data_IF_191542196523
#
_entry.id   IF_191542196523
#
_cell.length_a   1.000
_cell.length_b   1.000
_cell.length_c   1.000
_cell.angle_alpha   90.00
_cell.angle_beta   90.00
_cell.angle_gamma   90.00
#
_symmetry.space_group_name_H-M   'P 1'
#
loop_
_entity.id
_entity.type
_entity.pdbx_description
1 polymer ?
#
# COMPACT_ATOMS: atom_id res chain seq x y z
N UNK A 1 -30.94 -3.14 4.67
CA UNK A 1 -29.90 -3.52 5.43
C UNK A 1 -28.84 -2.38 4.64
N UNK A 2 -28.15 -1.97 5.21
CA UNK A 2 -27.30 -0.50 5.07
C UNK A 2 -25.73 -1.36 5.15
N UNK A 3 -24.75 -0.72 4.63
CA UNK A 3 -23.99 -1.25 4.41
C UNK A 3 -22.80 -0.27 3.99
N UNK A 4 -21.70 -0.33 4.79
CA UNK A 4 -20.36 0.87 4.79
C UNK A 4 -19.28 0.55 3.98
N UNK A 5 -19.01 2.25 3.27
CA UNK A 5 -18.09 2.14 2.52
C UNK A 5 -16.47 3.39 3.32
N UNK A 6 -15.66 2.60 3.20
CA UNK A 6 -14.57 3.74 3.85
C UNK A 6 -13.42 3.36 2.77
N UNK A 7 -12.79 4.83 2.93
CA UNK A 7 -11.50 4.66 2.27
C UNK A 7 -10.35 5.09 3.01
N UNK A 8 -9.68 3.82 3.03
CA UNK A 8 -8.54 3.99 3.90
C UNK A 8 -7.21 4.40 3.31
N UNK A 9 -6.45 5.32 3.90
CA UNK A 9 -5.23 5.96 3.15
C UNK A 9 -4.02 5.15 4.55
N UNK A 10 -3.32 4.68 3.73
CA UNK A 10 -1.84 4.21 4.34
C UNK A 10 -1.05 4.51 3.14
N UNK A 11 -0.03 4.79 4.51
CA UNK A 11 1.43 5.66 4.03
C UNK A 11 2.35 4.66 3.72
N UNK A 12 2.73 4.58 3.17
CA UNK A 12 4.10 3.85 2.19
C UNK A 12 5.14 3.26 3.88
N UNK A 13 5.38 4.28 4.47
CA UNK A 13 6.03 4.03 5.47
C UNK A 13 5.45 2.11 6.47
N UNK A 14 4.10 2.25 6.44
CA UNK A 14 3.13 1.44 7.57
C UNK A 14 3.52 0.14 6.73
N UNK A 15 4.17 0.11 5.46
CA UNK A 15 4.50 -1.36 5.10
C UNK A 15 5.64 -1.77 5.20
N UNK A 16 7.04 -0.80 5.89
CA UNK A 16 8.17 -1.07 5.86
C UNK A 16 8.53 -1.50 7.10
N UNK A 17 7.71 -1.92 8.50
CA UNK A 17 7.97 -2.34 9.53
C UNK A 17 8.58 -1.35 10.37
N UNK A 18 9.94 -2.57 10.69
CA UNK A 18 10.95 -1.99 11.29
C UNK A 18 12.10 -1.99 10.85
N UNK A 19 12.17 -2.49 8.78
CA UNK A 19 12.73 -2.02 8.48
C UNK A 19 13.28 -0.73 8.17
N UNK A 20 14.44 0.10 7.28
CA UNK A 20 14.78 1.54 7.17
C UNK A 20 14.09 1.74 5.44
N UNK A 21 13.98 1.08 4.38
CA UNK A 21 12.98 1.03 3.34
C UNK A 21 12.21 -0.78 3.24
N UNK A 22 11.79 -0.52 1.93
CA UNK A 22 10.74 -1.75 1.62
C UNK A 22 9.44 -2.14 2.31
N UNK A 23 9.41 -3.61 1.94
CA UNK A 23 7.98 -3.90 2.18
C UNK A 23 8.62 -5.17 3.27
N UNK A 24 8.12 -5.18 4.22
CA UNK A 24 7.97 -6.30 5.70
C UNK A 24 7.02 -7.12 5.11
N UNK A 25 6.76 -8.42 4.71
CA UNK A 25 5.81 -9.50 4.29
C UNK A 25 4.65 -9.77 5.92
N UNK A 26 5.69 -9.76 6.92
CA UNK A 26 4.31 -9.68 7.85
C UNK A 26 3.88 -8.86 8.46
N UNK A 27 4.19 -7.47 8.20
CA UNK A 27 3.66 -6.26 8.53
C UNK A 27 2.15 -6.52 7.23
N UNK A 28 2.38 -6.53 6.32
CA UNK A 28 1.52 -6.23 5.22
C UNK A 28 0.81 -7.64 5.25
N UNK A 29 1.02 -8.69 6.03
CA UNK A 29 0.41 -9.65 6.34
C UNK A 29 -0.59 -9.40 7.07
N UNK A 30 -0.17 -8.62 8.90
CA UNK A 30 -0.93 -8.07 9.93
C UNK A 30 -1.96 -7.16 9.13
N UNK A 31 -1.80 -6.36 7.98
CA UNK A 31 -2.72 -5.05 7.79
C UNK A 31 -3.36 -5.55 6.98
N UNK A 32 -3.34 -6.88 6.15
CA UNK A 32 -4.41 -7.34 5.16
C UNK A 32 -5.23 -8.39 6.04
N UNK A 33 -4.60 -9.12 7.15
CA UNK A 33 -5.97 -9.35 8.33
C UNK A 33 -6.74 -8.41 8.69
N UNK A 34 -6.48 -7.22 9.38
CA UNK A 34 -7.18 -6.07 9.54
C UNK A 34 -8.12 -5.90 8.83
N UNK A 35 -7.83 -5.33 7.51
CA UNK A 35 -8.81 -5.23 6.07
C UNK A 35 -9.80 -6.54 6.22
N UNK A 36 -9.22 -7.36 6.22
CA UNK A 36 -10.13 -9.14 5.89
C UNK A 36 -11.21 -8.86 6.75
N UNK A 37 -11.16 -8.44 8.24
CA UNK A 37 -11.70 -8.76 9.63
C UNK A 37 -12.96 -7.42 9.11
N UNK A 38 -12.76 -6.16 8.55
CA UNK A 38 -13.16 -5.02 8.20
C UNK A 38 -14.15 -5.38 7.13
N UNK A 39 -13.45 -6.30 6.06
CA UNK A 39 -13.93 -6.47 5.18
C UNK A 39 -15.37 -7.75 5.30
N UNK A 40 -15.55 -8.56 6.21
CA UNK A 40 -15.90 -9.37 6.79
C UNK A 40 -17.16 -9.06 7.39
N UNK A 41 -16.95 -7.96 8.30
CA UNK A 41 -17.67 -7.32 8.77
C UNK A 41 -18.97 -6.39 7.93
N UNK A 42 -18.80 -6.91 6.19
CA UNK A 42 -19.69 -6.13 5.57
C UNK A 42 -19.19 -5.10 5.20
N UNK A 43 -18.23 -4.67 5.80
CA UNK A 43 -17.79 -3.11 5.26
C UNK A 43 -16.98 -3.42 3.33
N UNK A 44 -17.57 -2.50 2.76
CA UNK A 44 -16.81 -1.93 1.48
C UNK A 44 -15.61 -1.45 1.85
N UNK A 45 -13.95 -1.68 1.02
CA UNK A 45 -13.13 -1.27 1.17
C UNK A 45 -12.29 -0.48 0.22
N UNK A 46 -12.42 1.09 0.06
CA UNK A 46 -11.33 1.04 -1.12
C UNK A 46 -9.77 1.24 -0.12
N UNK A 47 -8.70 1.39 -0.83
CA UNK A 47 -7.47 1.13 -0.23
C UNK A 47 -6.43 2.50 -1.13
N UNK A 48 -5.79 3.49 -0.64
CA UNK A 48 -4.80 3.86 -1.30
C UNK A 48 -3.54 4.29 -0.86
N UNK A 49 -2.50 3.72 -1.09
CA UNK A 49 -1.20 3.82 -0.55
C UNK A 49 -0.10 4.21 -1.29
N UNK A 50 0.46 4.88 -0.13
CA UNK A 50 2.08 5.92 -1.10
C UNK A 50 3.06 4.62 -1.12
N UNK A 51 3.94 5.66 -1.35
CA UNK A 51 5.37 4.80 -1.70
C UNK A 51 6.35 5.49 -1.26
N UNK A 52 6.60 5.89 0.20
CA UNK A 52 7.09 6.45 0.67
C UNK A 52 8.26 5.29 1.71
N UNK A 53 8.17 4.37 1.31
CA UNK A 53 8.96 3.50 2.45
C UNK A 53 9.73 2.90 0.99
N UNK A 54 9.95 3.30 -0.27
CA UNK A 54 10.38 3.30 -1.48
C UNK A 54 11.29 3.76 -1.68
N UNK A 55 10.48 4.99 -1.83
CA UNK A 55 11.15 5.97 -2.96
C UNK A 55 10.59 7.94 -2.37
N UNK A 56 11.47 8.39 -1.93
CA UNK A 56 11.64 9.40 -1.51
C UNK A 56 12.04 10.83 -2.45
N UNK A 57 11.59 12.11 -2.12
CA UNK A 57 12.09 13.38 -3.25
C UNK A 57 13.29 13.74 -2.68
N UNK A 58 13.84 13.17 -1.43
CA UNK A 58 14.97 13.76 -1.05
C UNK A 58 15.90 12.68 -1.55
N UNK A 59 15.29 11.75 -1.83
CA UNK A 59 16.74 11.08 -2.80
C UNK A 59 16.69 11.35 -4.28
N UNK A 60 15.45 11.70 -4.68
CA UNK A 60 15.40 11.97 -6.23
C UNK A 60 16.92 13.03 -6.08
N UNK A 61 16.49 14.53 -4.97
CA UNK A 61 17.15 15.27 -4.74
C UNK A 61 18.63 14.98 -4.95
N UNK A 62 18.72 14.25 -3.95
CA UNK A 62 20.54 13.85 -3.85
C UNK A 62 21.18 13.08 -4.81
N UNK A 63 20.25 11.98 -5.88
CA UNK A 63 20.54 11.87 -7.39
C UNK A 63 20.40 12.65 -8.13
N UNK A 64 20.26 13.88 -7.81
CA UNK A 64 20.21 14.87 -9.17
C UNK A 64 19.23 15.10 -10.11
N UNK A 65 18.49 13.62 -9.53
CA UNK A 65 17.43 13.21 -10.73
C UNK A 65 16.33 14.29 -11.41
N UNK A 66 15.89 14.77 -12.60
CA UNK A 66 14.89 14.91 -12.81
C UNK A 66 13.53 14.98 -12.20
N UNK A 67 12.60 15.77 -12.32
CA UNK A 67 11.68 15.41 -11.96
C UNK A 67 10.28 14.54 -12.27
N UNK A 68 10.28 14.63 -13.53
CA UNK A 68 9.42 13.84 -14.29
C UNK A 68 9.88 12.82 -14.21
N UNK A 69 11.19 12.16 -13.79
CA UNK A 69 11.66 11.12 -13.61
C UNK A 69 11.62 9.89 -11.67
N UNK A 70 11.65 11.27 -11.35
CA UNK A 70 11.44 10.97 -9.90
C UNK A 70 9.72 10.54 -9.74
N UNK A 71 8.83 11.29 -10.23
CA UNK A 71 7.73 11.46 -10.30
C UNK A 71 7.30 9.91 -10.84
N UNK A 72 7.97 9.37 -11.74
CA UNK A 72 7.61 8.51 -12.34
C UNK A 72 7.74 6.91 -11.20
N UNK A 73 9.01 7.26 -10.48
CA UNK A 73 9.94 6.48 -9.58
C UNK A 73 8.78 6.25 -8.22
N UNK A 74 8.52 7.36 -8.01
CA UNK A 74 7.08 7.76 -7.25
C UNK A 74 5.52 6.65 -6.88
N UNK A 75 5.69 6.90 -8.45
CA UNK A 75 4.05 6.24 -8.83
C UNK A 75 4.33 4.89 -9.36
N UNK A 76 5.94 4.34 -9.23
CA UNK A 76 5.70 2.55 -9.19
C UNK A 76 6.12 2.18 -7.55
N UNK A 77 6.55 3.02 -6.63
CA UNK A 77 6.90 2.47 -5.92
C UNK A 77 4.94 2.39 -5.09
N UNK A 78 4.27 3.33 -5.45
CA UNK A 78 2.75 2.86 -4.66
C UNK A 78 2.36 1.82 -5.50
N UNK A 79 2.22 1.38 -6.73
CA UNK A 79 1.88 0.69 -7.47
C UNK A 79 2.47 -0.62 -7.04
N UNK A 80 3.63 -0.57 -6.08
CA UNK A 80 4.41 -1.96 -5.87
C UNK A 80 3.89 -2.26 -4.73
N UNK A 81 3.47 -1.47 -3.94
CA UNK A 81 3.15 -1.15 -2.43
C UNK A 81 1.75 -1.66 -2.75
N UNK A 82 0.27 -1.49 -3.58
CA UNK A 82 -0.30 -1.78 -3.50
C UNK A 82 -0.40 -3.30 -4.39
N UNK A 83 0.24 -3.74 -5.14
CA UNK A 83 0.56 -5.34 -5.62
C UNK A 83 1.02 -6.31 -4.45
N UNK A 84 1.52 -5.77 -3.68
CA UNK A 84 1.82 -6.52 -1.95
C UNK A 84 0.32 -6.66 -1.69
N UNK A 85 -0.33 -5.56 -1.21
CA UNK A 85 -1.40 -5.57 -0.18
C UNK A 85 -2.11 -6.60 -0.75
N UNK A 86 -2.61 -5.84 -2.50
CA UNK A 86 -3.52 -7.17 -3.13
C UNK A 86 -3.32 -9.07 -2.81
N UNK A 87 -1.85 -9.10 -3.12
CA UNK A 87 -1.54 -10.70 -3.56
C UNK A 87 -2.09 -10.93 -1.88
N UNK A 88 -1.77 -10.14 -1.11
CA UNK A 88 -2.12 -10.72 0.85
C UNK A 88 -3.16 -10.62 1.04
N UNK A 89 -4.29 -10.33 0.47
CA UNK A 89 -5.80 -9.94 0.46
C UNK A 89 -5.96 -11.29 -0.21
N UNK A 90 -5.74 -11.69 -1.75
CA UNK A 90 -5.91 -12.52 -2.06
C UNK A 90 -5.45 -13.87 -1.55
N UNK A 91 -4.80 -14.25 -1.08
CA UNK A 91 -4.19 -15.18 -0.31
C UNK A 91 -5.14 -15.63 1.10
N UNK A 92 -5.57 -14.34 1.41
CA UNK A 92 -6.65 -14.55 2.93
C UNK A 92 -7.97 -14.51 2.20
N UNK A 93 -7.95 -14.87 0.91
CA UNK A 93 -9.36 -15.50 0.09
C UNK A 93 -10.29 -14.06 -0.16
N UNK A 94 -9.57 -12.73 0.48
CA UNK A 94 -10.41 -11.85 -1.14
C UNK A 94 -10.35 -11.34 -1.87
N UNK A 95 -11.43 -11.36 -2.71
CA UNK A 95 -12.04 -10.44 -3.72
C UNK A 95 -11.18 -9.54 -4.10
N UNK A 96 -9.78 -9.02 -5.02
CA UNK A 96 -9.64 -7.66 -5.15
C UNK A 96 -10.01 -7.03 -6.63
N UNK A 97 -9.97 -5.80 -6.62
CA UNK A 97 -9.67 -4.91 -7.57
C UNK A 97 -8.67 -4.04 -7.88
N UNK A 98 -8.20 -4.15 -8.80
CA UNK A 98 -7.00 -2.85 -9.23
C UNK A 98 -7.46 -1.90 -10.20
N UNK A 99 -8.17 -0.76 -10.16
CA UNK A 99 -8.72 -0.05 -11.20
C UNK A 99 -7.54 0.90 -11.41
#
# INVERSE_FOLDING_TARGET
MSYKRILLKLSGEALKGNTEFGIDPRTVRDIAEEIKAAHDAGIQIGIVVGGGNMWRGKTASELGMERVQADYMGMLATVLNGLAIQDSLEHLGIETRDD
#
